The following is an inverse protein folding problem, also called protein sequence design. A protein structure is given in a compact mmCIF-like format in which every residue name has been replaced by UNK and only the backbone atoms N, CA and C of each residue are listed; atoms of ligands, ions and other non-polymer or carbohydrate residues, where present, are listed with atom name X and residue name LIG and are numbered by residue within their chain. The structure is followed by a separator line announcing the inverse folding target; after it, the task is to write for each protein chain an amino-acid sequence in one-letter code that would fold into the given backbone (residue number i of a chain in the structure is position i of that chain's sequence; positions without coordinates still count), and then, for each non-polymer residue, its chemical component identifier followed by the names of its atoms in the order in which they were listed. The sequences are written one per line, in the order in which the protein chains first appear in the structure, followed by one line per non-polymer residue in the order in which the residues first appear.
data_IF_402605663272
#
_entry.id   IF_402605663272
#
_cell.length_a   1.000
_cell.length_b   1.000
_cell.length_c   1.000
_cell.angle_alpha   90.00
_cell.angle_beta   90.00
_cell.angle_gamma   90.00
#
_symmetry.space_group_name_H-M   'P 1'
#
loop_
_entity.id
_entity.type
_entity.pdbx_description
1 polymer ?
#
# COMPACT_ATOMS: atom_id res chain seq x y z
N UNK A 1 -7.43 10.86 14.51
CA UNK A 1 -7.03 12.27 14.32
C UNK A 1 -5.16 12.80 15.11
N UNK A 2 -5.49 12.49 16.41
CA UNK A 2 -3.99 12.91 17.07
C UNK A 2 -2.58 12.13 16.20
N UNK A 3 -3.13 10.98 15.87
CA UNK A 3 -2.00 9.98 15.56
C UNK A 3 -1.82 9.90 14.25
N UNK A 4 -2.71 10.27 13.24
CA UNK A 4 -2.54 10.72 12.49
C UNK A 4 -1.48 12.11 11.78
N UNK A 5 -1.92 13.06 12.55
CA UNK A 5 -1.19 14.33 12.83
C UNK A 5 0.38 14.51 13.66
N UNK A 6 0.52 13.31 13.89
CA UNK A 6 1.75 12.93 14.66
C UNK A 6 2.67 12.71 13.42
N UNK A 7 2.20 11.80 12.36
CA UNK A 7 2.97 10.85 11.64
C UNK A 7 2.62 12.19 10.08
N UNK A 8 1.98 12.99 9.89
CA UNK A 8 2.24 14.19 9.23
C UNK A 8 3.09 14.89 9.64
N UNK A 9 3.62 15.42 11.01
CA UNK A 9 4.88 16.19 10.87
C UNK A 9 6.09 15.57 10.60
N UNK A 10 6.22 14.17 11.21
CA UNK A 10 7.38 13.52 10.55
C UNK A 10 7.45 13.32 9.29
N UNK A 11 6.47 13.88 8.53
CA UNK A 11 7.00 13.62 6.95
C UNK A 11 8.71 14.41 6.81
N UNK A 12 8.17 15.81 7.50
CA UNK A 12 9.05 16.35 6.71
C UNK A 12 10.74 16.29 7.65
N UNK A 13 10.87 15.60 8.14
CA UNK A 13 11.96 15.33 8.79
C UNK A 13 12.88 13.86 8.45
N UNK A 14 12.05 13.36 7.76
CA UNK A 14 12.93 11.93 7.47
C UNK A 14 14.37 12.06 6.40
N UNK A 15 15.55 12.01 6.65
CA UNK A 15 15.85 11.78 5.56
C UNK A 15 16.75 9.80 5.72
N UNK A 16 16.67 10.11 4.28
CA UNK A 16 16.43 8.62 3.92
C UNK A 16 17.97 8.13 3.05
N UNK A 17 19.06 7.50 4.16
CA UNK A 17 20.72 6.89 3.44
C UNK A 17 20.16 5.66 2.86
N UNK A 18 20.46 5.58 1.35
CA UNK A 18 20.31 4.25 0.93
C UNK A 18 22.42 3.67 0.89
N UNK A 19 22.30 2.07 1.16
CA UNK A 19 23.59 1.44 0.56
C UNK A 19 23.52 1.45 -0.55
N UNK A 20 24.36 1.93 -1.48
CA UNK A 20 24.79 1.38 -3.21
C UNK A 20 25.32 0.47 -3.10
N UNK A 21 25.63 -0.37 -4.11
CA UNK A 21 26.23 -1.47 -4.71
C UNK A 21 27.66 -1.01 -4.47
N UNK A 22 28.13 -0.16 -4.35
CA UNK A 22 29.49 0.14 -4.49
C UNK A 22 30.08 0.59 -2.95
N UNK A 23 29.30 1.22 -2.45
CA UNK A 23 29.37 1.51 -1.08
C UNK A 23 29.04 0.07 -0.18
N UNK A 24 28.48 -0.84 -0.40
CA UNK A 24 28.39 -1.60 0.04
C UNK A 24 29.98 -3.05 -0.08
N UNK A 25 29.76 -2.65 -1.15
CA UNK A 25 31.81 -3.58 -2.10
C UNK A 25 32.94 -3.00 -1.44
N UNK A 26 32.74 -1.57 -1.15
CA UNK A 26 33.90 -1.40 -0.32
C UNK A 26 33.73 -1.43 0.69
N UNK A 27 33.04 -1.30 1.38
CA UNK A 27 32.72 -1.71 2.80
C UNK A 27 33.14 -3.09 3.35
N UNK A 28 32.47 -4.19 2.28
CA UNK A 28 33.00 -5.84 2.68
C UNK A 28 34.04 -5.65 2.09
N UNK A 29 34.84 -5.11 1.05
CA UNK A 29 36.22 -5.22 0.70
C UNK A 29 37.27 -5.05 2.49
N UNK A 30 36.89 -3.91 2.92
CA UNK A 30 37.42 -3.19 3.78
C UNK A 30 37.15 -4.63 5.07
N UNK A 31 36.12 -4.82 5.30
CA UNK A 31 36.13 -6.20 6.76
C UNK A 31 35.16 -7.05 5.80
N UNK A 32 35.68 -7.98 5.35
CA UNK A 32 34.54 -9.68 4.55
C UNK A 32 34.14 -10.40 5.52
N UNK A 33 34.32 -10.10 7.09
CA UNK A 33 33.56 -11.36 7.33
C UNK A 33 32.04 -10.89 7.61
N UNK A 34 31.49 -12.35 7.68
CA UNK A 34 29.57 -12.66 7.43
C UNK A 34 29.23 -11.84 8.61
N UNK A 35 29.30 -11.85 9.28
CA UNK A 35 28.67 -10.65 10.94
C UNK A 35 28.81 -9.49 10.23
N UNK A 36 29.76 -8.79 9.87
CA UNK A 36 29.74 -7.46 9.05
C UNK A 36 29.01 -7.07 8.06
N UNK A 37 28.84 -7.83 6.85
CA UNK A 37 28.53 -8.04 5.94
C UNK A 37 26.74 -8.12 5.95
N UNK A 38 26.42 -9.18 6.99
CA UNK A 38 25.26 -9.55 7.37
C UNK A 38 24.51 -8.44 8.21
N UNK A 39 25.32 -7.56 8.87
CA UNK A 39 24.88 -6.22 9.54
C UNK A 39 24.39 -5.23 8.70
N UNK A 40 25.35 -5.50 7.32
CA UNK A 40 25.27 -4.11 6.31
C UNK A 40 24.03 -4.45 5.59
N UNK A 41 23.96 -5.58 4.86
CA UNK A 41 22.96 -6.26 4.24
C UNK A 41 21.46 -6.30 5.08
N UNK A 42 21.22 -6.70 6.08
CA UNK A 42 20.50 -6.34 7.05
C UNK A 42 19.94 -5.17 7.28
N UNK A 43 20.78 -4.23 7.78
CA UNK A 43 20.43 -2.83 7.68
C UNK A 43 19.73 -1.78 6.46
N UNK A 44 20.35 -2.65 5.34
CA UNK A 44 19.74 -2.15 4.12
C UNK A 44 18.33 -2.67 4.27
N UNK A 45 18.36 -3.49 4.40
CA UNK A 45 16.68 -4.48 3.82
C UNK A 45 15.80 -3.77 5.26
N UNK A 46 16.30 -3.36 6.47
CA UNK A 46 15.29 -2.81 7.61
C UNK A 46 14.68 -1.67 6.93
N UNK A 47 15.35 -0.56 6.32
CA UNK A 47 15.69 0.82 6.18
C UNK A 47 14.41 0.08 4.99
N UNK A 48 14.54 -0.20 4.01
CA UNK A 48 13.92 -0.63 2.26
C UNK A 48 12.01 -0.88 3.34
N UNK A 49 12.70 -1.52 4.54
CA UNK A 49 11.23 -2.02 5.31
C UNK A 49 10.51 -0.65 5.96
N UNK A 50 11.12 -0.10 6.27
CA UNK A 50 10.55 1.30 6.97
C UNK A 50 10.21 2.25 5.99
N UNK A 51 10.52 2.34 4.67
CA UNK A 51 10.61 3.34 3.88
C UNK A 51 9.40 2.64 2.97
N UNK A 52 8.87 1.53 2.92
CA UNK A 52 7.71 0.93 2.41
C UNK A 52 6.83 1.42 3.38
N UNK A 53 6.81 1.47 4.81
CA UNK A 53 5.82 1.78 5.57
C UNK A 53 5.56 3.29 5.80
N UNK A 54 6.65 4.21 6.15
CA UNK A 54 6.39 5.59 6.08
C UNK A 54 5.86 5.74 4.84
N UNK A 55 6.32 5.25 3.55
CA UNK A 55 5.71 6.34 2.07
C UNK A 55 4.37 5.81 2.12
N UNK A 56 3.71 4.24 2.50
CA UNK A 56 2.77 3.82 2.61
C UNK A 56 1.26 4.09 3.27
N UNK A 57 1.95 4.68 4.93
CA UNK A 57 1.14 5.60 5.88
C UNK A 57 0.86 6.80 4.93
N UNK A 58 2.03 7.48 4.43
CA UNK A 58 2.01 8.93 3.84
C UNK A 58 1.05 9.14 2.85
N UNK A 59 1.02 7.76 2.12
CA UNK A 59 0.05 8.03 0.72
C UNK A 59 -0.99 7.66 1.36
N UNK A 60 -1.71 7.01 2.39
CA UNK A 60 -3.20 6.76 2.43
C UNK A 60 -3.73 7.74 3.59
N UNK A 61 -2.67 8.63 4.36
CA UNK A 61 -3.13 10.49 4.51
C UNK A 61 -3.02 11.56 3.45
N UNK A 62 -2.59 11.24 2.68
CA UNK A 62 -3.14 12.09 1.08
C UNK A 62 -4.62 11.46 0.61
N UNK A 63 -4.93 10.59 0.60
CA UNK A 63 -5.69 9.71 -0.12
C UNK A 63 -6.85 9.94 0.66
N UNK A 64 -6.76 9.53 1.84
CA UNK A 64 -8.15 9.84 2.91
C UNK A 64 -8.34 11.19 3.32
N UNK A 65 -7.87 12.11 3.62
CA UNK A 65 -7.84 13.28 3.89
C UNK A 65 -8.68 13.97 3.04
N UNK A 66 -8.48 14.27 1.48
CA UNK A 66 -9.18 14.51 0.39
C UNK A 66 -10.68 13.49 -0.12
N UNK A 67 -10.29 12.54 0.43
CA UNK A 67 -11.85 11.58 -0.05
C UNK A 67 -12.88 12.03 0.85
N UNK A 68 -12.89 12.16 2.27
CA UNK A 68 -13.22 12.51 3.37
C UNK A 68 -13.93 13.63 2.44
N UNK A 69 -13.30 14.57 2.30
CA UNK A 69 -13.37 16.35 1.73
C UNK A 69 -14.96 16.27 0.41
N UNK A 70 -14.41 15.32 -0.54
CA UNK A 70 -15.24 14.86 -1.33
C UNK A 70 -16.55 14.40 -0.87
N UNK A 71 -16.48 13.66 0.13
CA UNK A 71 -17.25 12.92 0.35
C UNK A 71 -18.68 14.08 1.22
N UNK A 72 -17.53 14.58 1.62
CA UNK A 72 -18.89 15.96 2.54
C UNK A 72 -19.06 17.33 1.46
N UNK A 73 -18.47 17.22 0.41
CA UNK A 73 -18.85 17.87 -0.25
C UNK A 73 -19.52 17.77 -1.38
N UNK A 74 -20.28 16.06 -1.78
CA UNK A 74 -21.02 15.23 -2.37
C UNK A 74 -20.32 14.91 -3.93
N UNK A 75 -19.17 14.92 -3.68
CA UNK A 75 -18.36 14.87 -5.20
C UNK A 75 -18.22 13.65 -5.08
N UNK A 76 -19.46 12.83 -5.07
CA UNK A 76 -19.10 11.36 -5.28
C UNK A 76 -17.67 10.39 -6.15
N UNK A 77 -18.04 11.10 -7.21
CA UNK A 77 -17.05 10.71 -8.30
C UNK A 77 -15.28 11.16 -8.13
N UNK A 78 -15.08 11.67 -7.58
CA UNK A 78 -13.11 12.58 -6.83
C UNK A 78 -13.57 11.25 -5.57
N UNK A 79 -14.45 10.88 -4.95
CA UNK A 79 -14.45 10.32 -3.46
C UNK A 79 -14.40 8.69 -4.10
N UNK A 80 -14.60 8.43 -5.27
CA UNK A 80 -14.48 6.74 -5.38
C UNK A 80 -13.16 6.84 -6.34
N UNK A 81 -12.58 7.95 -6.98
CA UNK A 81 -11.21 7.56 -7.33
C UNK A 81 -10.33 7.44 -6.56
N UNK A 82 -10.05 8.42 -5.49
CA UNK A 82 -9.45 8.55 -4.20
C UNK A 82 -9.96 7.24 -3.30
N UNK A 83 -10.76 7.08 -3.10
CA UNK A 83 -11.39 5.54 -2.39
C UNK A 83 -10.65 4.25 -3.06
N UNK A 84 -10.97 4.38 -4.16
CA UNK A 84 -9.80 3.29 -4.85
C UNK A 84 -8.61 3.35 -4.79
N UNK A 85 -7.80 4.25 -5.06
CA UNK A 85 -6.44 4.43 -4.88
C UNK A 85 -6.09 3.83 -3.11
N UNK A 86 -7.07 4.28 -2.63
CA UNK A 86 -6.65 4.17 -0.91
C UNK A 86 -6.45 2.30 -0.74
N UNK A 87 -7.45 1.93 -1.47
CA UNK A 87 -8.03 0.28 -1.50
C UNK A 87 -6.86 -0.02 -2.16
N UNK A 88 -6.03 0.02 -3.45
CA UNK A 88 -4.83 -0.94 -3.78
C UNK A 88 -3.97 -0.38 -2.77
N UNK A 89 -3.36 0.27 -2.18
CA UNK A 89 -2.27 1.12 -1.07
C UNK A 89 -2.62 -0.01 0.06
N UNK A 90 -3.85 -0.04 0.55
CA UNK A 90 -3.83 -0.82 1.86
C UNK A 90 -3.75 -2.19 1.88
N UNK A 91 -4.26 -2.53 0.35
CA UNK A 91 -4.16 -4.32 0.05
C UNK A 91 -2.64 -4.76 -0.33
N UNK A 92 -1.69 -3.46 -1.19
CA UNK A 92 -0.49 -3.59 -1.50
C UNK A 92 -0.02 -4.28 0.41
N UNK A 93 -0.54 -2.96 1.04
CA UNK A 93 0.49 -2.93 2.69
C UNK A 93 0.11 -4.46 3.18
N UNK A 94 -1.33 -4.72 3.47
CA UNK A 94 -1.86 -5.73 3.95
C UNK A 94 -1.07 -7.26 3.41
N UNK A 95 -0.77 -7.31 2.39
CA UNK A 95 -0.08 -8.64 1.92
C UNK A 95 1.64 -8.30 2.31
N UNK A 96 1.90 -7.22 2.01
CA UNK A 96 3.60 -6.86 2.50
C UNK A 96 3.62 -7.19 3.53
N UNK A 97 3.59 -6.60 5.00
CA UNK A 97 3.71 -6.74 5.92
C UNK A 97 3.93 -8.11 6.34
N UNK A 98 2.75 -8.96 6.30
CA UNK A 98 3.00 -10.70 6.98
C UNK A 98 4.33 -11.29 6.45
N UNK A 99 4.58 -10.56 4.98
CA UNK A 99 5.62 -11.39 4.25
C UNK A 99 7.30 -10.72 4.91
N UNK A 100 7.03 -9.69 4.94
CA UNK A 100 8.65 -9.26 6.11
C UNK A 100 8.72 -9.73 7.32
N UNK A 101 7.53 -9.66 7.59
CA UNK A 101 7.66 -9.80 9.31
C UNK A 101 8.31 -11.65 9.38
N UNK A 102 7.65 -12.43 8.82
CA UNK A 102 7.86 -14.20 8.66
C UNK A 102 9.31 -13.94 8.36
N UNK A 103 9.48 -13.33 7.37
CA UNK A 103 11.02 -13.66 7.08
C UNK A 103 12.39 -12.87 8.12
N UNK A 104 12.13 -12.01 8.63
CA UNK A 104 12.75 -11.76 9.33
C UNK A 104 12.50 -12.67 10.84
N UNK A 105 11.49 -13.11 11.01
CA UNK A 105 11.40 -14.25 12.09
C UNK A 105 12.33 -15.27 11.76
N UNK A 106 12.17 -15.90 10.51
CA UNK A 106 12.64 -17.03 10.04
C UNK A 106 14.40 -17.22 9.67
N UNK A 107 14.64 -15.77 9.90
CA UNK A 107 16.59 -15.93 9.82
C UNK A 107 17.04 -16.52 10.89
N UNK A 108 18.30 -17.15 10.94
CA UNK A 108 19.13 -18.27 11.65
C UNK A 108 19.98 -17.23 12.32
N UNK A 109 19.28 -16.09 13.63
CA UNK A 109 19.53 -15.23 14.56
C UNK A 109 20.91 -15.93 14.80
N UNK A 110 21.02 -17.42 15.95
CA UNK A 110 22.19 -17.68 16.12
C UNK A 110 23.39 -18.11 15.26
N UNK A 111 22.92 -17.80 14.04
CA UNK A 111 24.04 -18.33 13.20
C UNK A 111 24.94 -17.15 12.08
N UNK A 112 23.90 -16.07 12.43
CA UNK A 112 24.22 -14.50 11.18
C UNK A 112 25.81 -14.06 12.14
N UNK A 113 26.63 -14.33 12.52
CA UNK A 113 28.04 -14.30 12.22
C UNK A 113 28.83 -15.06 11.75
N UNK A 114 28.44 -16.61 11.81
CA UNK A 114 28.97 -17.42 10.89
C UNK A 114 29.06 -17.24 9.65
N UNK A 115 28.19 -17.33 8.92
CA UNK A 115 27.93 -17.82 7.32
C UNK A 115 27.04 -16.50 6.82
N UNK A 116 27.68 -16.36 5.32
CA UNK A 116 26.36 -15.45 4.82
C UNK A 116 25.10 -15.40 4.60
N UNK A 117 24.26 -14.88 4.96
CA UNK A 117 23.08 -14.91 4.61
C UNK A 117 22.47 -14.98 3.01
N UNK A 118 21.83 -15.67 2.47
CA UNK A 118 21.17 -15.21 1.58
C UNK A 118 19.47 -14.67 1.79
N UNK A 119 19.44 -13.23 1.20
CA UNK A 119 18.58 -12.55 1.22
C UNK A 119 17.73 -12.05 0.20
N UNK A 120 18.67 -12.72 -1.53
CA UNK A 120 18.08 -12.16 -2.62
C UNK A 120 16.95 -11.75 -2.87
N UNK A 121 15.82 -12.77 -2.34
CA UNK A 121 14.81 -12.76 -3.08
C UNK A 121 13.62 -11.88 -1.93
N UNK A 122 14.12 -11.75 -0.55
CA UNK A 122 13.92 -10.77 0.32
C UNK A 122 14.29 -9.07 -0.49
N UNK A 123 15.06 -8.82 -0.87
CA UNK A 123 15.88 -7.45 -1.25
C UNK A 123 15.15 -6.95 -2.94
N UNK A 124 14.63 -8.21 -3.41
CA UNK A 124 14.25 -8.17 -4.54
C UNK A 124 13.05 -7.52 -4.61
N UNK A 125 12.39 -8.09 -3.69
CA UNK A 125 10.75 -7.82 -2.85
C UNK A 125 10.59 -6.41 -2.30
N UNK A 126 11.41 -6.20 -1.61
CA UNK A 126 11.56 -4.58 -0.58
C UNK A 126 11.40 -3.94 -1.50
N UNK A 127 13.11 -3.53 -2.35
CA UNK A 127 13.12 -3.02 -4.05
C UNK A 127 12.18 -2.57 -4.51
N UNK A 128 11.23 -3.69 -4.90
CA UNK A 128 10.72 -3.68 -5.76
C UNK A 128 9.03 -2.99 -5.28
N UNK A 129 8.99 -3.15 -3.51
CA UNK A 129 7.63 -1.81 -3.14
C UNK A 129 8.06 -0.72 -3.02
N UNK A 130 9.42 -0.30 -2.98
CA UNK A 130 9.80 1.05 -3.01
C UNK A 130 9.90 1.82 -4.15
N UNK A 131 10.67 0.68 -5.64
CA UNK A 131 11.16 1.37 -6.23
C UNK A 131 9.92 1.29 -7.60
N UNK A 132 9.34 -0.04 -7.42
CA UNK A 132 8.76 -1.34 -8.57
C UNK A 132 7.75 0.25 -9.45
N UNK A 133 7.70 -0.13 -10.97
CA UNK A 133 7.52 1.00 -11.57
C UNK A 133 6.23 -0.38 -12.80
N UNK A 134 5.57 0.41 -13.18
CA UNK A 134 4.72 0.15 -14.38
C UNK A 134 4.87 1.03 -15.71
N UNK A 135 5.61 1.97 -15.71
CA UNK A 135 6.08 2.56 -16.46
C UNK A 135 7.34 1.75 -17.58
N UNK A 136 7.24 1.76 -18.82
CA UNK A 136 7.81 1.09 -19.24
C UNK A 136 9.53 0.50 -19.40
N UNK A 137 9.87 0.67 -18.87
CA UNK A 137 11.41 0.98 -19.23
C UNK A 137 12.69 0.51 -17.50
N UNK A 138 11.87 -0.23 -16.94
CA UNK A 138 12.26 -0.53 -15.64
C UNK A 138 13.07 -2.37 -15.72
N UNK A 139 14.15 -2.71 -15.13
CA UNK A 139 14.44 -4.14 -14.59
C UNK A 139 13.84 -5.06 -14.46
N UNK A 140 13.57 -5.94 -14.55
CA UNK A 140 12.48 -7.04 -14.03
C UNK A 140 12.22 -6.84 -12.87
N UNK A 141 13.12 -6.82 -11.82
CA UNK A 141 12.77 -7.16 -10.39
C UNK A 141 12.10 -5.98 -9.89
N UNK A 142 12.15 -4.64 -10.74
CA UNK A 142 11.14 -3.71 -10.62
C UNK A 142 10.10 -3.60 -11.11
N UNK A 143 9.22 -4.82 -11.88
CA UNK A 143 8.46 -4.56 -12.62
C UNK A 143 7.22 -4.73 -11.57
N UNK A 144 6.00 -4.19 -11.26
CA UNK A 144 4.96 -3.79 -10.33
C UNK A 144 3.96 -5.40 -10.48
N UNK A 145 3.51 -5.82 -9.23
CA UNK A 145 2.73 -6.94 -9.67
C UNK A 145 0.97 -6.14 -9.88
N UNK A 146 0.21 -6.83 -10.98
CA UNK A 146 -0.77 -6.47 -10.57
C UNK A 146 -1.70 -6.38 -9.28
N UNK A 147 -2.48 -5.24 -9.29
CA UNK A 147 -3.48 -5.35 -8.28
C UNK A 147 -4.43 -5.81 -7.94
N UNK A 148 -5.02 -6.38 -9.33
CA UNK A 148 -6.26 -7.30 -9.18
C UNK A 148 -5.48 -8.72 -8.06
N UNK A 149 -4.71 -9.00 -9.07
CA UNK A 149 -4.24 -10.46 -8.47
C UNK A 149 -3.45 -10.15 -7.02
N UNK A 150 -3.44 -8.85 -6.13
CA UNK A 150 -3.19 -8.68 -4.84
C UNK A 150 -4.79 -8.69 -4.61
N UNK A 151 -5.52 -8.50 -4.62
CA UNK A 151 -7.20 -8.46 -4.66
C UNK A 151 -7.35 -9.57 -4.50
N UNK A 152 -7.35 -10.63 -5.54
CA UNK A 152 -7.68 -11.88 -5.38
C UNK A 152 -6.93 -12.60 -4.04
N UNK A 153 -5.75 -12.51 -3.85
CA UNK A 153 -5.09 -12.93 -2.76
C UNK A 153 -5.42 -12.46 -1.47
N UNK A 154 -5.74 -11.57 -0.92
CA UNK A 154 -6.65 -11.22 0.24
C UNK A 154 -8.36 -11.62 0.16
N UNK A 155 -8.94 -11.25 -1.28
CA UNK A 155 -10.23 -11.98 -0.79
C UNK A 155 -10.18 -13.77 -0.48
N UNK A 156 -8.93 -14.51 -0.53
CA UNK A 156 -8.55 -15.86 -0.45
C UNK A 156 -8.43 -15.64 0.82
N UNK A 157 -8.14 -14.74 1.08
CA UNK A 157 -7.61 -14.78 2.95
C UNK A 157 -8.30 -14.42 3.99
N UNK A 158 -9.57 -13.62 3.07
CA UNK A 158 -10.78 -13.11 3.74
C UNK A 158 -11.93 -14.30 3.86
N UNK A 159 -11.67 -14.88 2.69
CA UNK A 159 -12.64 -16.39 2.46
C UNK A 159 -12.27 -17.06 3.68
N UNK A 160 -11.03 -17.58 3.69
CA UNK A 160 -11.05 -18.40 5.14
C UNK A 160 -11.01 -17.98 6.25
N UNK A 161 -11.18 -16.86 6.79
CA UNK A 161 -11.58 -16.25 7.46
C UNK A 161 -13.41 -16.04 8.00
N UNK A 162 -13.32 -16.96 6.85
CA UNK A 162 -15.35 -16.86 7.18
C UNK A 162 -16.04 -15.38 6.35
N UNK A 163 -15.25 -14.61 5.46
CA UNK A 163 -15.88 -13.50 5.21
C UNK A 163 -16.26 -13.93 3.57
N UNK A 164 -17.23 -12.99 2.92
CA UNK A 164 -17.74 -13.37 1.57
C UNK A 164 -16.71 -12.97 0.83
N UNK A 165 -16.97 -13.87 -0.30
CA UNK A 165 -16.07 -14.33 -1.57
C UNK A 165 -16.11 -12.97 -2.11
N UNK A 166 -14.80 -12.71 -2.95
CA UNK A 166 -14.66 -11.54 -3.50
C UNK A 166 -15.11 -10.18 -2.98
N UNK A 167 -15.39 -10.38 -1.92
CA UNK A 167 -15.61 -8.82 -0.98
C UNK A 167 -14.95 -7.68 -1.58
N UNK A 168 -13.63 -7.94 -1.74
CA UNK A 168 -12.44 -6.86 -1.66
C UNK A 168 -12.18 -6.49 -3.12
N UNK A 169 -12.74 -7.34 -3.80
CA UNK A 169 -12.72 -7.37 -5.65
C UNK A 169 -13.99 -6.77 -6.04
N UNK A 170 -15.03 -6.99 -5.42
CA UNK A 170 -16.20 -6.44 -5.61
C UNK A 170 -16.52 -5.04 -5.20
N UNK A 171 -16.05 -4.63 -3.92
CA UNK A 171 -15.61 -3.05 -3.57
C UNK A 171 -14.70 -2.18 -4.88
N UNK A 172 -13.66 -2.92 -4.98
CA UNK A 172 -13.08 -2.20 -5.70
C UNK A 172 -13.21 -2.43 -7.56
N UNK A 173 -14.19 -3.38 -7.58
CA UNK A 173 -15.13 -3.08 -9.02
C UNK A 173 -15.91 -1.67 -8.90
N UNK A 174 -16.59 -1.85 -8.29
CA UNK A 174 -17.70 -0.94 -7.85
C UNK A 174 -16.97 0.54 -8.37
N UNK A 175 -16.20 0.45 -7.17
CA UNK A 175 -15.44 2.04 -7.40
C UNK A 175 -14.56 2.12 -8.56
N UNK A 176 -13.96 1.47 -9.48
CA UNK A 176 -13.47 1.58 -10.64
C UNK A 176 -14.79 2.08 -11.66
N UNK A 177 -15.45 1.39 -11.93
CA UNK A 177 -16.46 1.34 -12.62
C UNK A 177 -16.92 2.83 -12.47
N UNK A 178 -17.29 3.69 -11.44
CA UNK A 178 -17.51 4.99 -10.48
C UNK A 178 -16.34 5.93 -11.39
N UNK A 179 -15.20 5.37 -11.53
CA UNK A 179 -13.98 6.44 -11.37
C UNK A 179 -13.80 6.60 -13.05
N UNK A 180 -14.08 5.74 -13.88
CA UNK A 180 -13.29 4.93 -15.12
C UNK A 180 -14.97 5.62 -16.24
N UNK A 181 -14.06 6.49 -17.51
CA UNK A 181 -15.24 7.49 -18.48
C UNK A 181 -16.07 6.16 -19.27
N UNK A 182 -16.73 5.32 -18.79
CA UNK A 182 -17.58 4.50 -19.30
C UNK A 182 -19.18 4.28 -19.10
N UNK A 183 -19.33 4.49 -19.95
CA UNK A 183 -20.95 4.36 -20.24
C UNK A 183 -21.92 4.06 -19.21
N UNK A 184 -21.43 2.87 -18.78
CA UNK A 184 -22.55 1.74 -17.86
C UNK A 184 -22.39 2.55 -16.46
N UNK A 185 -21.24 2.77 -16.04
CA UNK A 185 -20.88 3.68 -14.45
C UNK A 185 -21.94 5.29 -14.89
N UNK A 186 -21.71 6.09 -15.71
CA UNK A 186 -22.06 7.00 -16.10
C UNK A 186 -23.91 7.05 -15.95
N UNK A 187 -24.17 6.00 -16.61
CA UNK A 187 -25.65 5.69 -16.62
C UNK A 187 -26.21 5.56 -15.28
N UNK A 188 -25.30 4.57 -14.72
CA UNK A 188 -25.68 3.85 -13.40
C UNK A 188 -25.26 5.05 -12.30
N UNK A 189 -24.63 6.03 -12.31
CA UNK A 189 -24.07 6.70 -11.19
C UNK A 189 -24.79 8.03 -11.40
N UNK A 190 -24.64 9.11 -12.86
CA UNK A 190 -24.43 9.98 -12.59
C UNK A 190 -25.92 10.71 -13.59
N UNK A 191 -26.82 9.86 -14.29
CA UNK A 191 -27.54 9.79 -15.26
C UNK A 191 -28.98 9.59 -14.71
N UNK A 192 -29.95 10.61 -15.04
CA UNK A 192 -31.66 10.01 -15.35
C UNK A 192 -32.06 10.35 -16.55
N UNK A 193 -33.04 8.58 -16.87
CA UNK A 193 -33.69 9.19 -18.09
C UNK A 193 -34.76 9.82 -18.00
N UNK A 194 -35.23 10.82 -19.14
CA UNK A 194 -35.72 11.93 -18.90
C UNK A 194 -36.67 12.01 -20.31
N UNK A 195 -36.28 11.71 -21.48
CA UNK A 195 -37.12 11.19 -22.78
C UNK A 195 -36.55 10.51 -23.92
N UNK A 196 -37.59 9.13 -24.24
CA UNK A 196 -37.12 8.66 -25.54
C UNK A 196 -37.81 9.93 -26.04
N UNK A 197 -37.38 10.65 -27.74
CA UNK A 197 -37.75 11.50 -28.53
C UNK A 197 -38.18 9.81 -29.64
N UNK A 198 -39.34 10.44 -30.16
CA UNK A 198 -40.41 9.32 -31.00
C UNK A 198 -39.61 9.04 -32.12
N UNK A 199 -38.27 9.44 -32.50
CA UNK A 199 -37.07 9.30 -33.46
C UNK A 199 -36.03 7.90 -33.68
N UNK A 200 -36.09 7.41 -32.14
CA UNK A 200 -35.44 6.59 -31.51
C UNK A 200 -34.23 7.07 -31.07
N UNK A 201 -34.18 8.39 -30.37
CA UNK A 201 -33.03 9.01 -29.91
C UNK A 201 -33.77 9.43 -28.81
N UNK A 202 -32.76 8.85 -27.25
CA UNK A 202 -32.80 9.01 -26.40
C UNK A 202 -32.18 10.85 -25.68
N UNK A 203 -32.40 11.18 -24.81
CA UNK A 203 -31.84 12.41 -23.81
C UNK A 203 -31.97 11.74 -22.64
N UNK A 204 -31.16 11.94 -22.51
CA UNK A 204 -30.71 11.80 -20.73
C UNK A 204 -29.67 12.66 -20.03
N UNK A 205 -30.95 13.30 -18.65
CA UNK A 205 -30.15 14.55 -18.15
C UNK A 205 -29.16 14.04 -17.43
N UNK A 206 -27.87 14.66 -17.27
CA UNK A 206 -26.87 14.69 -16.37
C UNK A 206 -27.51 15.19 -14.81
N UNK A 207 -27.91 14.83 -14.00
CA UNK A 207 -28.14 15.10 -12.91
C UNK A 207 -27.31 15.06 -11.75
N UNK A 208 -25.89 16.07 -11.83
CA UNK A 208 -25.06 16.46 -10.87
C UNK A 208 -25.72 16.89 -9.48
N UNK A 209 -26.44 15.33 -8.80
CA UNK A 209 -26.84 15.38 -7.46
C UNK A 209 -26.94 14.15 -7.00
N UNK A 210 -26.16 13.40 -5.93
CA UNK A 210 -26.05 12.22 -5.09
C UNK A 210 -27.03 11.83 -4.50
N UNK A 211 -28.27 11.86 -4.90
CA UNK A 211 -29.45 11.77 -4.31
C UNK A 211 -30.46 10.32 -5.45
N UNK A 212 -29.92 9.48 -4.56
CA UNK A 212 -30.13 8.23 -5.13
C UNK A 212 -29.58 6.41 -4.84
N UNK A 213 -30.32 5.46 -4.43
CA UNK A 213 -30.06 4.31 -4.38
C UNK A 213 -28.25 4.22 -4.59
N UNK A 214 -28.07 4.07 -5.44
CA UNK A 214 -27.37 3.85 -6.03
C UNK A 214 -25.91 5.20 -5.83
N UNK A 215 -25.94 6.42 -5.96
CA UNK A 215 -25.42 7.02 -5.07
C UNK A 215 -25.09 6.62 -3.67
N UNK A 216 -26.27 6.50 -2.58
CA UNK A 216 -25.63 6.27 -1.46
C UNK A 216 -24.78 4.65 -1.71
N UNK A 217 -24.88 3.78 -2.85
CA UNK A 217 -23.99 2.87 -2.55
C UNK A 217 -22.65 3.23 -2.71
N UNK A 218 -22.64 3.66 -3.50
CA UNK A 218 -21.16 4.44 -4.05
C UNK A 218 -20.46 4.91 -2.52
N UNK A 219 -21.28 6.05 -2.10
CA UNK A 219 -20.67 6.72 -0.72
C UNK A 219 -20.90 5.65 0.51
N UNK A 220 -21.27 4.56 0.69
CA UNK A 220 -21.30 3.32 1.47
C UNK A 220 -19.83 2.46 0.87
N UNK A 221 -19.70 2.65 0.12
CA UNK A 221 -18.21 1.73 -0.77
C UNK A 221 -16.82 2.48 -0.38
N UNK A 222 -17.10 3.58 -0.71
CA UNK A 222 -16.25 4.58 -0.28
C UNK A 222 -15.75 4.68 1.07
N UNK A 223 -16.72 5.00 1.80
CA UNK A 223 -16.84 4.46 3.42
C UNK A 223 -15.69 3.11 3.97
N UNK A 224 -16.45 2.29 3.44
CA UNK A 224 -15.91 1.01 3.64
C UNK A 224 -14.72 0.83 2.86
N UNK A 225 -13.80 1.45 2.03
CA UNK A 225 -12.58 1.73 1.55
C UNK A 225 -11.11 2.41 1.99
N UNK A 226 -12.45 3.23 2.97
CA UNK A 226 -11.58 4.32 3.82
C UNK A 226 -11.29 3.82 5.52
N UNK A 227 -12.32 2.78 5.70
CA UNK A 227 -12.51 1.33 6.94
C UNK A 227 -11.46 0.64 6.84
N UNK A 228 -12.00 0.16 5.85
CA UNK A 228 -10.35 -1.11 5.44
C UNK A 228 -9.04 -0.77 5.66
N UNK A 229 -8.63 0.76 4.81
CA UNK A 229 -7.49 1.08 4.43
C UNK A 229 -6.96 1.58 6.35
N UNK A 230 -7.74 1.96 7.03
CA UNK A 230 -7.36 2.74 8.54
C UNK A 230 -7.29 1.29 8.54
N UNK A 231 -8.09 0.24 8.75
CA UNK A 231 -7.91 -1.20 9.96
C UNK A 231 -6.47 -1.54 9.22
N UNK A 232 -6.73 -1.68 8.25
CA UNK A 232 -5.21 -2.35 7.29
C UNK A 232 -3.89 -1.74 8.20
N UNK A 233 -4.00 -0.18 8.35
CA UNK A 233 -2.63 0.66 8.52
C UNK A 233 -2.98 0.33 10.02
N UNK A 234 -3.57 0.17 11.25
CA UNK A 234 -3.67 0.14 12.56
C UNK A 234 -3.08 -1.16 13.30
N UNK A 235 -3.37 -2.31 12.43
CA UNK A 235 -2.92 -3.49 12.58
C UNK A 235 -1.53 -4.04 12.05
N UNK A 236 -0.82 -3.26 10.92
CA UNK A 236 0.01 -3.95 10.34
C UNK A 236 1.22 -2.92 10.68
N UNK A 237 1.03 -1.70 11.17
CA UNK A 237 1.74 -1.04 11.58
C UNK A 237 2.82 -0.92 12.71
N UNK A 238 2.05 -1.72 13.92
CA UNK A 238 2.46 -2.07 15.17
C UNK A 238 3.15 -3.15 15.17
N UNK A 239 2.76 -4.25 14.00
CA UNK A 239 3.36 -5.28 13.31
C UNK A 239 4.86 -5.44 13.11
N UNK A 240 5.28 -4.30 11.73
CA UNK A 240 6.33 -4.41 11.04
C UNK A 240 7.11 -3.16 11.96
N UNK A 241 6.77 -2.56 13.54
CA UNK A 241 7.43 -1.78 13.88
C UNK A 241 7.81 -2.50 15.14
N UNK A 242 7.35 -4.11 15.06
CA UNK A 242 7.70 -5.29 16.64
C UNK A 242 8.76 -5.71 15.98
N UNK A 243 8.43 -6.22 14.62
CA UNK A 243 9.33 -7.27 13.74
C UNK A 243 10.82 -6.15 13.68
N UNK A 244 10.96 -5.24 13.80
CA UNK A 244 11.84 -4.11 13.46
C UNK A 244 12.42 -3.97 14.78
N UNK A 245 11.61 -3.93 15.93
CA UNK A 245 12.77 -3.89 17.18
C UNK A 245 13.26 -5.27 17.29
N UNK A 246 12.55 -6.67 17.21
CA UNK A 246 13.03 -7.84 17.31
C UNK A 246 14.41 -7.64 16.80
N UNK A 247 14.61 -7.12 15.18
CA UNK A 247 15.72 -6.91 14.69
C UNK A 247 16.94 -6.48 15.00
N UNK A 248 16.64 -4.79 15.80
CA UNK A 248 17.62 -4.61 16.37
C UNK A 248 18.22 -4.92 17.32
N UNK A 249 16.94 -5.96 18.38
CA UNK A 249 17.94 -6.09 19.43
C UNK A 249 18.38 -7.20 19.32
N UNK A 250 18.55 -8.12 18.35
CA UNK A 250 19.43 -9.49 17.43
C UNK A 250 20.67 -8.57 17.53
N UNK A 251 20.55 -7.68 16.73
CA UNK A 251 21.77 -7.09 16.58
C UNK A 251 23.00 -6.66 17.54
N UNK A 252 22.73 -6.29 18.26
CA UNK A 252 22.91 -6.19 19.74
C UNK A 252 23.94 -4.31 19.69
N UNK A 253 22.70 -3.78 18.78
CA UNK A 253 23.44 -2.55 18.12
C UNK A 253 22.58 -1.43 17.36
N UNK A 254 22.37 -0.12 18.03
CA UNK A 254 22.07 0.72 17.53
C UNK A 254 21.90 0.38 15.76
N UNK A 255 21.05 1.30 15.07
CA UNK A 255 20.95 1.27 13.66
C UNK A 255 22.50 2.58 13.61
N UNK A 256 23.52 2.13 12.90
CA UNK A 256 24.74 2.79 12.39
C UNK A 256 24.59 4.61 11.95
N UNK A 257 23.85 4.88 12.28
CA UNK A 257 23.62 6.45 11.57
C UNK A 257 21.83 7.49 12.44
N UNK A 258 21.74 7.05 13.70
CA UNK A 258 21.39 7.90 14.32
C UNK A 258 22.37 8.51 15.47
N UNK A 259 23.12 9.35 14.47
CA UNK A 259 23.83 10.47 15.12
C UNK A 259 22.78 11.63 15.24
N UNK A 260 22.62 12.04 16.20
CA UNK A 260 21.63 13.47 15.84
C UNK A 260 21.91 14.47 15.15
#
# INVERSE_FOLDING_TARGET
MAHFQRLFTAKFALRWDFLTDEDFTRAIQADPRPSRANRLLLSHLLRLAEAYQVLSVWRVVELAAPAVRALNANEVTAACVLSRALLEVAASFALAVPRIEKWFVALPWDRVDEAFLDAEEMEQFLTRLVFGSRLGDGVDVLKQVNIITQLEKLDKYAERLGHHPKLVQERYATLSEAAHPNFLGFERFTSGMTKEAGDGWSTRHTSFGAKGAASEHLVRTCVWALAFAHSIMISNVPRLDEAKKAYLSALGAPLPHREK
#
